data_IF_861481245754
#
_entry.id   IF_861481245754
#
_cell.length_a   1.000
_cell.length_b   1.000
_cell.length_c   1.000
_cell.angle_alpha   90.00
_cell.angle_beta   90.00
_cell.angle_gamma   90.00
#
_symmetry.space_group_name_H-M   'P 1'
#
loop_
_entity.id
_entity.type
_entity.pdbx_description
1 polymer ?
#
# COMPACT_ATOMS: atom_id res chain seq x y z
N UNK A 1 55.45 2.23 10.85
CA UNK A 1 54.60 2.64 9.70
C UNK A 1 53.62 1.75 9.53
N UNK A 2 52.64 1.91 9.74
CA UNK A 2 51.44 0.97 9.46
C UNK A 2 50.86 1.17 8.10
N UNK A 3 51.44 0.08 6.76
CA UNK A 3 51.17 0.60 5.56
C UNK A 3 49.48 -0.11 5.53
N UNK A 4 48.28 0.83 5.69
CA UNK A 4 46.82 -0.07 4.96
C UNK A 4 47.34 -0.51 3.44
N UNK A 5 46.75 -1.82 3.71
CA UNK A 5 46.82 -2.11 2.07
C UNK A 5 45.81 -1.83 1.57
N UNK A 6 45.14 -1.81 0.51
CA UNK A 6 44.37 -1.23 -0.10
C UNK A 6 43.32 -2.40 -0.30
N UNK A 7 42.20 -2.90 0.14
CA UNK A 7 41.24 -3.36 0.33
C UNK A 7 40.22 -3.62 -1.10
N UNK A 8 41.39 -4.62 -1.50
CA UNK A 8 40.03 -4.87 -3.38
C UNK A 8 39.24 -5.11 -2.72
N UNK A 9 38.12 -4.52 -3.66
CA UNK A 9 37.10 -4.66 -3.17
C UNK A 9 36.91 -5.55 -4.60
N UNK A 10 36.37 -6.48 -4.88
CA UNK A 10 35.65 -6.80 -6.74
C UNK A 10 34.73 -6.02 -6.57
N UNK A 11 34.72 -5.82 -8.35
CA UNK A 11 33.36 -5.10 -9.06
C UNK A 11 32.14 -5.60 -8.65
N UNK A 12 31.58 -7.30 -8.44
CA UNK A 12 30.60 -7.89 -7.90
C UNK A 12 29.94 -7.56 -7.25
N UNK A 13 31.03 -7.40 -6.00
CA UNK A 13 30.77 -6.74 -4.25
C UNK A 13 29.85 -5.78 -4.60
N UNK A 14 30.46 -4.86 -5.52
CA UNK A 14 30.07 -2.80 -5.43
C UNK A 14 28.39 -3.30 -5.90
N UNK A 15 28.71 -4.27 -7.24
CA UNK A 15 26.96 -4.48 -7.56
C UNK A 15 25.77 -5.11 -7.09
N UNK A 16 26.55 -6.13 -6.01
CA UNK A 16 25.38 -6.78 -5.20
C UNK A 16 25.51 -5.71 -4.41
N UNK A 17 26.15 -4.86 -3.37
CA UNK A 17 25.54 -3.69 -2.20
C UNK A 17 24.79 -2.80 -3.26
N UNK A 18 25.22 -2.55 -4.63
CA UNK A 18 23.82 -1.52 -5.32
C UNK A 18 22.70 -2.12 -5.43
N UNK A 19 22.52 -3.64 -5.79
CA UNK A 19 21.43 -3.91 -5.56
C UNK A 19 20.34 -3.95 -4.70
N UNK A 20 21.21 -4.40 -3.55
CA UNK A 20 20.48 -4.22 -2.08
C UNK A 20 20.47 -2.88 -1.86
N UNK A 21 20.82 -1.97 -2.30
CA UNK A 21 20.75 -0.33 -1.88
C UNK A 21 19.52 0.00 -2.88
N UNK A 22 19.26 -0.70 -4.20
CA UNK A 22 18.45 -0.13 -5.32
C UNK A 22 16.86 -0.84 -4.77
N UNK A 23 17.18 -2.06 -4.04
CA UNK A 23 16.05 -3.05 -3.49
C UNK A 23 15.51 -2.31 -2.17
N UNK A 24 15.82 -1.78 -1.24
CA UNK A 24 15.53 -0.51 -0.31
C UNK A 24 15.19 0.52 -0.50
N UNK A 25 15.56 1.01 -1.75
CA UNK A 25 15.20 2.66 -1.71
C UNK A 25 14.00 2.36 -2.34
N UNK A 26 13.65 1.18 -3.31
CA UNK A 26 12.05 0.90 -3.58
C UNK A 26 11.46 0.35 -2.87
N UNK A 27 11.87 -0.47 -1.52
CA UNK A 27 10.94 -0.61 -0.46
C UNK A 27 10.42 0.48 0.67
N UNK A 28 11.42 1.53 -0.01
CA UNK A 28 10.95 2.84 0.84
C UNK A 28 10.41 3.98 0.20
N UNK A 29 10.29 3.88 -1.17
CA UNK A 29 9.73 4.63 -2.27
C UNK A 29 8.41 4.27 -1.96
N UNK A 30 7.61 2.89 -1.82
CA UNK A 30 6.62 2.17 -1.64
C UNK A 30 5.94 2.46 -0.21
N UNK A 31 6.63 2.79 1.25
CA UNK A 31 6.46 3.49 2.41
C UNK A 31 6.22 5.00 2.38
N UNK A 32 7.09 5.67 1.29
CA UNK A 32 6.66 6.81 1.39
C UNK A 32 5.14 7.45 0.51
N UNK A 33 5.36 6.87 -0.58
CA UNK A 33 4.07 6.95 -0.75
C UNK A 33 2.38 6.66 -0.14
N UNK A 34 2.73 5.74 0.96
CA UNK A 34 2.01 5.73 2.35
C UNK A 34 2.14 6.90 3.24
N UNK A 35 3.21 7.86 3.29
CA UNK A 35 3.14 9.42 3.94
C UNK A 35 3.39 10.52 3.39
N UNK A 36 3.29 10.78 2.16
CA UNK A 36 3.10 11.86 1.51
C UNK A 36 1.25 12.01 1.17
N UNK A 37 0.75 10.74 0.97
CA UNK A 37 -0.63 11.21 1.00
C UNK A 37 -1.23 11.05 2.39
N UNK A 38 -0.86 12.03 3.25
CA UNK A 38 -1.83 12.62 4.48
C UNK A 38 -2.71 10.90 5.44
N UNK A 39 -1.69 10.98 6.35
CA UNK A 39 -2.45 9.59 7.28
C UNK A 39 -2.78 8.97 6.72
N UNK A 40 -2.65 7.42 6.46
CA UNK A 40 -3.39 6.30 5.65
C UNK A 40 -4.26 6.09 6.64
N UNK A 41 -5.51 6.49 6.46
CA UNK A 41 -7.20 6.12 7.38
C UNK A 41 -7.35 4.55 6.80
N UNK A 42 -7.29 3.79 7.39
CA UNK A 42 -7.80 2.51 7.91
C UNK A 42 -9.33 2.84 8.24
N UNK A 43 -10.45 1.64 7.54
CA UNK A 43 -11.36 1.67 8.29
C UNK A 43 -12.33 0.52 7.73
N UNK A 44 -13.28 0.31 8.77
CA UNK A 44 -13.83 -1.01 9.07
C UNK A 44 -15.18 -0.66 7.72
N UNK A 45 -15.70 -1.92 7.71
CA UNK A 45 -16.70 -2.72 6.42
C UNK A 45 -18.38 -1.26 7.22
N UNK A 46 -17.99 -1.48 8.25
CA UNK A 46 -19.63 -0.73 8.84
C UNK A 46 -18.95 0.63 9.11
N UNK A 47 -17.95 1.50 9.16
CA UNK A 47 -17.85 2.59 8.83
C UNK A 47 -17.65 3.57 7.80
N UNK A 48 -17.31 2.60 6.66
CA UNK A 48 -17.19 2.44 5.28
C UNK A 48 -18.67 2.65 4.47
N UNK A 49 -19.66 2.02 5.16
CA UNK A 49 -20.87 1.76 4.84
C UNK A 49 -21.93 2.85 5.40
N UNK A 50 -22.02 3.20 6.10
CA UNK A 50 -22.37 4.75 6.89
C UNK A 50 -21.67 5.54 6.00
N UNK A 51 -20.10 5.61 5.96
CA UNK A 51 -19.97 6.61 4.84
C UNK A 51 -20.54 6.91 4.12
N UNK A 52 -20.27 6.15 3.27
CA UNK A 52 -21.47 6.02 2.14
C UNK A 52 -22.46 5.97 1.60
N UNK A 53 -23.37 6.26 2.83
CA UNK A 53 -24.89 5.75 3.07
C UNK A 53 -25.27 4.30 2.38
N UNK A 54 -24.74 3.60 2.73
CA UNK A 54 -25.44 1.79 1.76
C UNK A 54 -25.15 1.11 2.48
N UNK A 55 -25.95 0.08 2.37
CA UNK A 55 -26.30 -1.28 3.03
C UNK A 55 -24.54 -1.94 3.39
N UNK A 56 -24.50 -2.65 4.42
CA UNK A 56 -23.43 -3.50 4.84
C UNK A 56 -23.21 -4.28 3.50
N UNK A 57 -24.55 -5.25 3.30
CA UNK A 57 -24.44 -5.98 2.66
C UNK A 57 -23.36 -5.53 0.78
N UNK A 58 -24.48 -4.41 0.44
CA UNK A 58 -23.81 -3.49 -0.76
C UNK A 58 -22.36 -3.14 -1.08
N UNK A 59 -21.72 -2.40 0.54
CA UNK A 59 -20.46 -2.12 0.43
C UNK A 59 -19.47 -3.76 0.80
N UNK A 60 -19.93 -4.86 1.69
CA UNK A 60 -19.08 -6.45 0.91
C UNK A 60 -19.25 -6.63 -0.29
N UNK A 61 -20.42 -6.51 -1.40
CA UNK A 61 -20.27 -6.68 -2.53
C UNK A 61 -18.80 -5.64 -3.10
N UNK A 62 -18.58 -4.37 -3.09
CA UNK A 62 -17.84 -3.52 -3.80
C UNK A 62 -16.22 -4.09 -3.16
N UNK A 63 -16.74 -4.28 -1.88
CA UNK A 63 -15.36 -4.69 -1.20
C UNK A 63 -14.31 -5.49 -1.90
N UNK A 64 -15.66 -6.44 -1.58
CA UNK A 64 -14.77 -7.67 -2.23
C UNK A 64 -14.50 -7.77 -3.61
N UNK A 65 -15.24 -6.89 -4.64
CA UNK A 65 -14.38 -6.72 -5.98
C UNK A 65 -13.14 -6.05 -6.01
N UNK A 66 -13.36 -4.71 -5.72
CA UNK A 66 -12.44 -3.90 -4.87
C UNK A 66 -10.69 -4.78 -4.81
N UNK A 67 -10.89 -5.49 -3.75
CA UNK A 67 -9.61 -6.30 -3.26
C UNK A 67 -9.72 -7.29 -4.14
N UNK A 68 -10.39 -8.36 -4.79
CA UNK A 68 -10.43 -9.09 -6.11
C UNK A 68 -9.17 -9.05 -7.03
N UNK A 69 -9.58 -7.68 -7.68
CA UNK A 69 -8.91 -6.81 -8.35
C UNK A 69 -7.47 -5.87 -8.29
N UNK A 70 -7.57 -6.34 -6.76
CA UNK A 70 -5.96 -5.62 -6.46
C UNK A 70 -5.95 -3.89 -6.22
N UNK A 71 -7.20 -3.27 -6.51
CA UNK A 71 -7.61 -1.82 -6.43
C UNK A 71 -7.92 -1.56 -4.93
N UNK A 72 -8.48 -2.64 -3.76
CA UNK A 72 -8.29 -1.83 -2.73
C UNK A 72 -6.87 -2.39 -1.27
N UNK A 73 -6.15 -1.92 -0.84
CA UNK A 73 -5.24 -2.81 0.19
C UNK A 73 -6.46 -2.72 1.14
N UNK A 74 -6.27 -3.91 2.35
CA UNK A 74 -6.48 -4.41 3.37
C UNK A 74 -5.81 -4.46 4.59
N UNK A 75 -5.87 -4.39 5.59
CA UNK A 75 -4.88 -4.74 7.19
C UNK A 75 -5.82 -5.63 7.79
N UNK A 76 -5.33 -6.63 8.59
CA UNK A 76 -6.12 -7.16 9.71
C UNK A 76 -5.25 -6.95 10.79
N UNK A 77 -4.80 -6.03 11.57
CA UNK A 77 -4.44 -6.36 12.92
C UNK A 77 -4.50 -7.01 13.79
N UNK A 78 -3.62 -8.18 13.88
CA UNK A 78 -4.20 -9.20 15.18
C UNK A 78 -4.70 -9.81 15.18
N UNK A 79 -5.29 -10.21 13.68
CA UNK A 79 -6.21 -11.07 13.09
C UNK A 79 -8.34 -10.63 13.70
N UNK A 80 -7.79 -9.36 13.87
CA UNK A 80 -9.16 -8.30 14.27
C UNK A 80 -9.86 -8.34 12.92
N UNK A 81 -10.45 -7.11 13.01
CA UNK A 81 -11.71 -6.62 11.97
C UNK A 81 -10.87 -6.06 10.93
N UNK A 82 -10.81 -6.75 9.98
CA UNK A 82 -10.49 -6.68 8.70
C UNK A 82 -10.60 -4.65 8.69
N UNK A 83 -9.48 -4.00 7.97
CA UNK A 83 -9.84 -2.87 7.84
C UNK A 83 -9.50 -2.59 6.41
N UNK A 84 -10.05 -1.78 5.52
CA UNK A 84 -9.97 -0.98 4.42
C UNK A 84 -9.33 0.30 3.91
N UNK A 85 -8.14 0.47 3.08
CA UNK A 85 -7.39 1.93 2.61
C UNK A 85 -8.77 2.61 2.73
N UNK A 86 -8.67 3.97 2.94
CA UNK A 86 -10.01 4.59 2.99
C UNK A 86 -9.71 5.22 1.21
N UNK A 87 -8.92 6.17 1.00
CA UNK A 87 -8.47 6.43 -0.29
C UNK A 87 -8.63 5.27 -1.55
N UNK A 88 -8.34 4.38 -1.03
CA UNK A 88 -8.61 3.30 -2.02
C UNK A 88 -10.13 3.07 -2.20
N UNK A 89 -10.71 2.42 -1.43
CA UNK A 89 -12.07 2.45 -1.44
C UNK A 89 -12.87 3.84 -2.30
N UNK A 90 -12.37 4.92 -2.01
CA UNK A 90 -12.99 6.44 -2.47
C UNK A 90 -12.69 6.23 -4.33
N UNK A 91 -11.46 5.95 -4.47
CA UNK A 91 -10.86 5.77 -6.14
C UNK A 91 -11.59 4.64 -6.71
N UNK A 92 -11.54 3.28 -5.73
CA UNK A 92 -12.85 2.82 -6.22
C UNK A 92 -14.22 2.80 -6.61
N UNK A 93 -14.39 3.44 -5.90
CA UNK A 93 -16.09 3.76 -5.54
C UNK A 93 -15.99 4.81 -7.46
N UNK A 94 -15.32 6.12 -7.05
CA UNK A 94 -15.43 7.14 -8.08
C UNK A 94 -15.14 6.11 -9.84
N UNK A 95 -14.44 5.36 -9.53
CA UNK A 95 -13.76 4.04 -11.06
C UNK A 95 -15.11 3.32 -11.62
N UNK A 96 -16.15 3.11 -10.57
CA UNK A 96 -17.50 2.07 -11.14
C UNK A 96 -18.53 2.94 -11.26
N UNK A 97 -18.92 4.69 -10.69
CA UNK A 97 -19.76 5.34 -10.81
C UNK A 97 -19.85 5.64 -12.14
N UNK A 98 -20.70 5.64 -13.02
CA UNK A 98 -20.81 6.14 -14.01
C UNK A 98 -21.10 7.93 -14.02
N UNK A 99 -20.11 8.79 -14.54
CA UNK A 99 -20.32 10.03 -14.27
C UNK A 99 -21.44 10.17 -15.32
N UNK A 100 -22.65 10.55 -15.14
CA UNK A 100 -23.68 10.94 -15.41
C UNK A 100 -23.32 11.83 -16.81
N UNK A 101 -23.27 11.81 -18.07
CA UNK A 101 -23.74 12.07 -19.19
C UNK A 101 -25.00 12.73 -19.22
#
# INVERSE_FOLDING_TARGET
MKTLAPTYISAEDVLAELQKITLKLEAMELSHKDSEAGNVVWASQATLAKRFDMSKSNMCRLLIGGVTNKKIRTCQPNGGVRKYNVTDVDAYLLSITPTGN
#
